data_IF_003129819113
#
_entry.id   IF_003129819113
#
_cell.length_a   1.000
_cell.length_b   1.000
_cell.length_c   1.000
_cell.angle_alpha   90.00
_cell.angle_beta   90.00
_cell.angle_gamma   90.00
#
_symmetry.space_group_name_H-M   'P 1'
#
loop_
_entity.id
_entity.type
_entity.pdbx_description
1 polymer ?
#
# COMPACT_ATOMS: atom_id res chain seq x y z
N UNK A 1 15.56 67.74 -4.51
CA UNK A 1 13.91 67.33 -4.83
C UNK A 1 14.30 65.81 -5.37
N UNK A 2 14.38 64.93 -4.95
CA UNK A 2 13.92 63.54 -6.07
C UNK A 2 13.67 62.26 -5.18
N UNK A 3 12.66 61.93 -5.65
CA UNK A 3 11.86 61.18 -4.52
C UNK A 3 12.49 59.37 -5.33
N UNK A 4 12.58 58.77 -3.80
CA UNK A 4 12.70 57.12 -4.21
C UNK A 4 11.98 56.54 -4.63
N UNK A 5 12.05 55.62 -5.58
CA UNK A 5 10.79 54.31 -5.70
C UNK A 5 11.93 53.27 -5.89
N UNK A 6 10.83 52.41 -4.39
CA UNK A 6 11.07 51.17 -3.98
C UNK A 6 10.83 49.94 -5.27
N UNK A 7 11.38 48.86 -5.43
CA UNK A 7 11.06 47.45 -5.68
C UNK A 7 9.88 46.68 -6.36
N UNK A 8 10.09 45.97 -7.24
CA UNK A 8 9.66 44.21 -7.14
C UNK A 8 10.17 43.56 -7.83
N UNK A 9 10.93 43.22 -7.11
CA UNK A 9 11.74 41.43 -7.93
C UNK A 9 10.18 40.87 -8.13
N UNK A 10 10.37 39.78 -8.91
CA UNK A 10 9.00 38.83 -8.82
C UNK A 10 10.35 37.57 -8.67
N UNK A 11 10.31 36.83 -7.55
CA UNK A 11 11.11 35.36 -7.96
C UNK A 11 10.41 34.66 -8.54
N UNK A 12 10.39 34.24 -9.84
CA UNK A 12 10.24 32.98 -10.57
C UNK A 12 10.80 31.28 -9.93
N UNK A 13 9.43 30.81 -9.04
CA UNK A 13 9.82 29.48 -8.90
C UNK A 13 9.47 28.52 -9.85
N UNK A 14 10.83 27.78 -10.62
CA UNK A 14 10.63 26.77 -11.51
C UNK A 14 10.31 25.76 -11.46
N UNK A 15 9.00 25.73 -11.69
CA UNK A 15 7.78 24.48 -12.07
C UNK A 15 8.54 23.51 -12.37
N UNK A 16 8.79 22.46 -12.01
CA UNK A 16 9.26 21.26 -12.93
C UNK A 16 8.12 20.75 -14.17
N UNK A 17 8.66 21.13 -15.55
CA UNK A 17 7.94 21.00 -16.49
C UNK A 17 7.68 19.33 -16.74
N UNK A 18 6.07 19.58 -16.79
CA UNK A 18 5.38 18.29 -17.32
C UNK A 18 5.50 18.32 -18.67
N UNK A 19 6.83 17.14 -19.02
CA UNK A 19 7.21 16.91 -20.13
C UNK A 19 5.90 16.99 -21.55
N UNK A 20 6.25 17.52 -22.79
CA UNK A 20 4.71 17.60 -24.00
C UNK A 20 4.15 16.03 -24.14
N UNK A 21 2.63 16.73 -24.13
CA UNK A 21 1.99 15.19 -23.99
C UNK A 21 2.02 14.54 -25.45
N UNK A 22 1.93 13.81 -25.32
CA UNK A 22 2.08 12.73 -26.63
C UNK A 22 0.99 12.97 -27.96
N UNK A 23 1.45 12.88 -29.04
CA UNK A 23 0.16 13.05 -30.19
C UNK A 23 -0.27 11.61 -30.29
N UNK A 24 -1.55 11.36 -30.46
CA UNK A 24 -2.21 10.68 -31.00
C UNK A 24 -1.96 9.50 -31.36
N UNK A 25 -0.72 9.75 -32.70
CA UNK A 25 -0.16 9.06 -33.06
C UNK A 25 0.78 7.76 -32.60
N UNK A 26 1.88 8.47 -31.73
CA UNK A 26 2.36 8.45 -30.63
C UNK A 26 1.63 7.38 -29.52
N UNK A 27 0.17 7.96 -29.18
CA UNK A 27 -0.47 6.99 -28.42
C UNK A 27 -1.15 5.64 -28.97
N UNK A 28 -1.51 5.80 -30.02
CA UNK A 28 -1.74 4.52 -31.22
C UNK A 28 -0.49 3.34 -31.43
N UNK A 29 0.87 3.93 -31.55
CA UNK A 29 1.75 3.15 -31.94
C UNK A 29 2.65 2.75 -30.37
N UNK A 30 1.88 2.83 -29.43
CA UNK A 30 2.26 2.76 -27.95
C UNK A 30 1.69 1.09 -27.74
N UNK A 31 2.87 0.67 -27.15
CA UNK A 31 2.91 -1.17 -26.86
C UNK A 31 1.34 -1.35 -26.29
N UNK A 32 0.98 -0.33 -25.24
CA UNK A 32 -0.13 -0.37 -24.01
C UNK A 32 -1.45 -0.35 -24.27
N UNK A 33 -1.37 0.58 -25.72
CA UNK A 33 -2.79 0.80 -26.23
C UNK A 33 -2.74 -0.45 -27.49
N UNK A 34 -1.58 -0.84 -28.18
CA UNK A 34 -1.89 -2.22 -29.15
C UNK A 34 -2.68 -2.77 -28.21
N UNK A 35 -2.04 -3.37 -27.09
CA UNK A 35 -2.55 -4.53 -25.97
C UNK A 35 -3.82 -4.00 -25.42
N UNK A 36 -3.71 -3.36 -25.02
CA UNK A 36 -4.91 -2.70 -24.85
C UNK A 36 -6.50 -3.52 -25.94
N UNK A 37 -6.37 -2.70 -27.26
CA UNK A 37 -6.49 -3.10 -28.38
C UNK A 37 -7.24 -4.09 -28.86
N UNK A 38 -6.34 -5.29 -27.96
CA UNK A 38 -6.44 -6.67 -28.06
C UNK A 38 -7.28 -7.16 -27.97
N UNK A 39 -7.26 -6.87 -26.29
CA UNK A 39 -7.83 -7.65 -25.25
C UNK A 39 -8.76 -6.98 -24.32
N UNK A 40 -8.80 -5.83 -24.16
CA UNK A 40 -10.00 -5.26 -22.74
C UNK A 40 -9.98 -3.74 -23.13
N UNK A 41 -9.45 -3.24 -24.21
CA UNK A 41 -9.62 -1.54 -24.43
C UNK A 41 -12.05 -1.73 -24.73
N UNK A 42 -12.26 -0.33 -24.03
CA UNK A 42 -13.94 -0.48 -23.98
C UNK A 42 -14.31 -0.25 -25.43
N UNK A 43 -13.46 0.39 -26.27
CA UNK A 43 -14.06 0.87 -27.96
C UNK A 43 -13.09 -0.29 -29.02
N UNK A 44 -12.61 -1.37 -28.42
CA UNK A 44 -12.16 -1.91 -29.38
C UNK A 44 -12.83 -2.51 -30.16
N UNK A 45 -12.55 -3.43 -31.48
CA UNK A 45 -13.17 -3.69 -32.58
C UNK A 45 -14.17 -5.23 -32.11
N UNK A 46 -14.84 -5.55 -32.67
CA UNK A 46 -16.13 -6.85 -32.17
C UNK A 46 -15.82 -7.58 -31.41
N UNK A 47 -14.15 -8.30 -31.75
CA UNK A 47 -13.84 -9.30 -31.30
C UNK A 47 -12.49 -9.35 -30.11
N UNK A 48 -12.86 -8.87 -29.30
CA UNK A 48 -11.00 -9.00 -28.33
C UNK A 48 -10.94 -10.40 -28.36
N UNK A 49 -9.42 -10.96 -27.84
CA UNK A 49 -8.85 -11.95 -27.46
C UNK A 49 -9.27 -12.44 -26.10
N UNK A 50 -9.69 -13.51 -26.13
CA UNK A 50 -9.51 -14.70 -24.98
C UNK A 50 -8.51 -13.78 -23.68
N UNK A 51 -8.74 -13.97 -22.40
CA UNK A 51 -7.88 -13.77 -21.44
C UNK A 51 -6.20 -14.58 -21.47
N UNK A 52 -5.45 -13.36 -21.28
CA UNK A 52 -3.78 -14.56 -21.16
C UNK A 52 -3.18 -14.21 -20.09
N UNK A 53 -3.22 -14.61 -19.08
CA UNK A 53 -1.88 -14.61 -17.85
C UNK A 53 -1.31 -14.08 -18.78
N UNK A 54 -0.40 -14.63 -19.36
CA UNK A 54 0.97 -13.93 -20.10
C UNK A 54 1.26 -12.74 -20.42
N UNK A 55 0.04 -12.09 -21.16
CA UNK A 55 0.20 -10.55 -20.87
C UNK A 55 -0.05 -9.69 -20.00
N UNK A 56 -0.47 -10.40 -18.34
CA UNK A 56 -0.34 -9.67 -17.48
C UNK A 56 1.15 -9.91 -16.97
N UNK A 57 1.78 -10.40 -17.05
CA UNK A 57 3.21 -11.18 -17.05
C UNK A 57 4.16 -10.06 -17.84
N UNK A 58 3.66 -9.79 -18.77
CA UNK A 58 4.92 -9.48 -20.15
C UNK A 58 4.16 -7.68 -19.61
N UNK A 59 2.85 -7.54 -19.58
CA UNK A 59 2.92 -5.75 -19.28
C UNK A 59 3.57 -5.47 -17.92
N UNK A 60 3.44 -6.67 -16.38
CA UNK A 60 3.89 -6.12 -15.27
C UNK A 60 5.78 -5.72 -15.57
N UNK A 61 6.35 -6.97 -16.43
CA UNK A 61 7.85 -7.47 -16.74
C UNK A 61 8.31 -5.93 -17.24
N UNK A 62 7.50 -6.10 -18.70
CA UNK A 62 8.39 -5.06 -19.33
C UNK A 62 8.38 -3.19 -19.36
N UNK A 63 6.34 -3.32 -19.00
CA UNK A 63 6.00 -1.82 -19.02
C UNK A 63 5.88 -1.24 -17.36
N UNK A 64 5.82 -2.18 -16.61
CA UNK A 64 5.89 -1.69 -14.91
C UNK A 64 7.26 -1.94 -14.42
N UNK A 65 8.05 -3.02 -14.40
CA UNK A 65 9.34 -3.30 -13.59
C UNK A 65 10.53 -2.45 -14.65
N UNK A 66 10.80 -2.62 -15.59
CA UNK A 66 11.92 -2.59 -16.38
C UNK A 66 11.54 -1.22 -16.28
N UNK A 67 10.52 -0.68 -16.46
CA UNK A 67 10.36 1.24 -16.34
C UNK A 67 10.79 1.67 -15.19
N UNK A 68 10.74 0.92 -14.17
CA UNK A 68 11.19 1.42 -12.83
C UNK A 68 9.51 2.16 -11.96
N UNK A 69 8.60 1.56 -12.29
CA UNK A 69 7.11 2.40 -12.03
C UNK A 69 7.23 3.84 -13.09
N UNK A 70 7.97 4.28 -13.68
CA UNK A 70 7.60 5.17 -14.50
C UNK A 70 5.98 5.57 -14.60
N UNK A 71 5.65 6.74 -13.95
CA UNK A 71 4.12 7.38 -14.05
C UNK A 71 3.48 7.29 -14.99
N UNK A 72 3.93 7.46 -16.31
CA UNK A 72 3.25 7.66 -17.49
C UNK A 72 2.89 6.52 -17.89
N UNK A 73 3.79 5.36 -17.56
CA UNK A 73 3.46 3.35 -18.12
C UNK A 73 1.79 3.40 -17.67
N UNK A 74 2.16 3.64 -15.94
CA UNK A 74 0.94 3.31 -15.35
C UNK A 74 -0.54 4.23 -15.07
N UNK A 75 -0.14 5.38 -15.55
CA UNK A 75 -1.12 5.92 -16.22
C UNK A 75 -1.86 5.45 -17.69
N UNK A 76 -0.91 4.81 -18.63
CA UNK A 76 -1.95 4.65 -20.13
C UNK A 76 -2.36 3.72 -19.27
N UNK A 77 -2.08 2.91 -18.64
CA UNK A 77 -2.85 1.00 -18.30
C UNK A 77 -4.34 1.44 -17.46
N UNK A 78 -3.98 2.22 -16.78
CA UNK A 78 -5.31 3.08 -16.04
C UNK A 78 -6.44 3.46 -16.68
N UNK A 79 -6.17 4.49 -17.61
CA UNK A 79 -6.44 5.37 -18.73
C UNK A 79 -7.35 3.97 -19.67
N UNK A 80 -6.93 3.29 -19.55
CA UNK A 80 -6.98 2.25 -20.35
C UNK A 80 -8.16 0.85 -19.80
N UNK A 81 -8.57 1.50 -18.94
CA UNK A 81 -9.40 0.44 -18.22
C UNK A 81 -8.61 -0.96 -17.75
N UNK A 82 -7.42 -0.91 -17.72
CA UNK A 82 -6.51 -2.40 -16.98
C UNK A 82 -7.42 -3.25 -16.36
N UNK A 83 -7.37 -2.09 -14.97
CA UNK A 83 -8.13 -3.45 -13.80
C UNK A 83 -9.53 -3.76 -14.16
N UNK A 84 -10.55 -2.81 -14.85
CA UNK A 84 -11.86 -3.02 -14.90
C UNK A 84 -12.15 -4.07 -16.03
N UNK A 85 -11.07 -4.23 -16.88
CA UNK A 85 -11.41 -5.33 -17.98
C UNK A 85 -10.54 -6.04 -18.12
N UNK A 86 -9.32 -6.27 -17.50
CA UNK A 86 -8.90 -7.35 -17.79
C UNK A 86 -8.02 -8.03 -16.72
N UNK A 87 -7.69 -6.85 -15.78
CA UNK A 87 -7.17 -8.02 -14.40
C UNK A 87 -8.21 -8.73 -13.43
N UNK A 88 -9.02 -7.64 -12.77
CA UNK A 88 -10.14 -8.37 -12.21
C UNK A 88 -10.82 -9.05 -12.13
N UNK A 89 -11.98 -8.97 -13.39
CA UNK A 89 -12.38 -9.90 -13.78
C UNK A 89 -12.06 -11.48 -14.45
N UNK A 90 -10.46 -11.12 -14.20
CA UNK A 90 -9.96 -12.49 -14.44
C UNK A 90 -8.77 -13.00 -13.63
N UNK A 91 -9.37 -12.75 -12.14
CA UNK A 91 -8.53 -12.25 -10.89
C UNK A 91 -9.25 -13.69 -9.80
N UNK A 92 -8.40 -14.73 -9.99
CA UNK A 92 -9.07 -16.19 -9.63
C UNK A 92 -7.83 -17.27 -9.49
N UNK A 93 -7.74 -18.49 -8.38
CA UNK A 93 -6.97 -19.15 -8.13
C UNK A 93 -6.47 -19.86 -8.76
N UNK A 94 -6.39 -19.93 -10.60
CA UNK A 94 -5.91 -20.73 -11.08
C UNK A 94 -4.69 -19.14 -11.93
N UNK A 95 -5.02 -18.21 -12.25
CA UNK A 95 -4.27 -16.65 -12.28
C UNK A 95 -3.62 -15.96 -11.63
N UNK A 96 -3.75 -16.24 -10.20
CA UNK A 96 -2.77 -15.84 -9.45
C UNK A 96 -1.79 -16.23 -9.39
N UNK A 97 -0.66 -15.13 -9.80
CA UNK A 97 0.74 -14.97 -9.49
C UNK A 97 1.11 -12.99 -9.20
N UNK A 98 2.40 -13.65 -8.75
CA UNK A 98 2.83 -12.10 -7.74
C UNK A 98 2.93 -11.04 -9.46
N UNK A 99 2.89 -11.05 -10.32
CA UNK A 99 2.60 -9.68 -11.39
C UNK A 99 0.93 -9.37 -11.25
N UNK A 100 0.12 -10.57 -11.28
CA UNK A 100 -0.95 -9.81 -11.16
C UNK A 100 -1.77 -9.45 -10.49
N UNK A 101 -1.33 -9.60 -8.95
CA UNK A 101 -1.33 -8.71 -7.79
C UNK A 101 -0.56 -7.53 -7.90
N UNK A 102 0.37 -7.73 -7.91
CA UNK A 102 1.20 -5.84 -7.93
C UNK A 102 0.69 -5.48 -9.25
N UNK A 103 -0.18 -5.91 -10.40
CA UNK A 103 -0.59 -4.99 -11.60
C UNK A 103 -2.10 -4.40 -10.86
N UNK A 104 -2.65 -5.05 -10.11
CA UNK A 104 -4.25 -4.50 -9.54
C UNK A 104 -3.82 -3.88 -8.74
N UNK A 105 -3.06 -4.01 -7.67
CA UNK A 105 -2.15 -2.77 -6.54
C UNK A 105 -1.61 -1.61 -6.87
N UNK A 106 -0.70 -1.58 -7.82
CA UNK A 106 -0.03 -0.38 -8.90
C UNK A 106 -1.19 0.22 -9.36
N UNK A 107 -2.03 -0.14 -9.66
CA UNK A 107 -3.76 0.52 -10.17
C UNK A 107 -4.05 1.08 -9.99
N UNK A 108 -4.47 0.52 -8.62
CA UNK A 108 -5.71 0.90 -7.35
C UNK A 108 -4.71 2.24 -6.87
N UNK A 109 -3.58 1.77 -6.48
CA UNK A 109 -2.68 3.33 -5.97
C UNK A 109 -2.46 4.41 -7.24
N UNK A 110 -2.89 4.32 -8.45
CA UNK A 110 -2.59 5.49 -9.35
C UNK A 110 -4.05 6.27 -9.32
N UNK A 111 -4.93 4.75 -9.33
CA UNK A 111 -6.50 5.67 -9.15
C UNK A 111 -6.67 6.77 -7.88
N UNK A 112 -5.82 6.40 -6.71
CA UNK A 112 -5.66 7.22 -5.95
C UNK A 112 -4.95 8.76 -5.93
N UNK A 113 -4.16 8.35 -6.85
CA UNK A 113 -2.82 9.19 -7.03
C UNK A 113 -3.92 10.17 -8.40
N UNK A 114 -4.58 10.13 -9.06
CA UNK A 114 -5.64 10.97 -10.13
C UNK A 114 -6.97 10.69 -9.60
N UNK A 115 -7.42 10.84 -8.42
CA UNK A 115 -8.47 11.10 -7.67
C UNK A 115 -9.43 10.59 -8.07
N UNK A 116 -9.52 9.17 -8.41
CA UNK A 116 -11.01 8.84 -9.17
C UNK A 116 -11.57 7.79 -8.50
N UNK A 117 -12.53 7.05 -8.56
CA UNK A 117 -13.05 5.93 -7.73
C UNK A 117 -12.22 5.00 -7.56
N UNK A 118 -11.71 4.34 -7.03
CA UNK A 118 -10.93 2.82 -6.51
C UNK A 118 -11.24 1.70 -6.44
N UNK A 119 -12.52 2.00 -5.70
CA UNK A 119 -12.74 0.57 -5.38
C UNK A 119 -14.17 0.08 -5.97
N UNK A 120 -14.46 0.90 -7.14
CA UNK A 120 -15.55 0.24 -7.86
C UNK A 120 -15.24 -0.65 -8.43
N UNK A 121 -14.34 -1.57 -9.39
CA UNK A 121 -13.91 -2.20 -9.94
C UNK A 121 -13.98 -3.69 -9.39
N UNK A 122 -13.93 -3.82 -8.13
CA UNK A 122 -13.96 -4.68 -6.96
C UNK A 122 -15.73 -5.29 -7.23
N UNK A 123 -16.62 -4.35 -7.01
CA UNK A 123 -17.79 -4.74 -7.03
C UNK A 123 -18.17 -5.98 -7.90
N UNK A 124 -17.90 -5.59 -9.20
CA UNK A 124 -18.25 -6.99 -10.23
C UNK A 124 -17.81 -9.00 -9.72
N UNK A 125 -16.85 -8.61 -9.06
CA UNK A 125 -16.30 -9.74 -8.28
C UNK A 125 -15.81 -9.62 -6.95
N UNK A 126 -16.99 -9.29 -5.62
CA UNK A 126 -16.53 -8.99 -4.67
C UNK A 126 -16.17 -9.80 -4.01
N UNK A 127 -16.50 -11.60 -4.00
CA UNK A 127 -16.11 -12.46 -3.29
C UNK A 127 -15.00 -13.04 -3.24
N UNK A 128 -13.64 -12.58 -4.44
CA UNK A 128 -12.79 -12.40 -4.67
C UNK A 128 -11.81 -11.56 -3.43
N UNK A 129 -11.93 -10.58 -3.37
CA UNK A 129 -11.34 -9.27 -2.92
C UNK A 129 -10.85 -10.23 -1.33
N UNK A 130 -11.59 -10.67 -0.42
CA UNK A 130 -10.89 -11.57 0.73
C UNK A 130 -9.43 -12.05 0.05
N UNK A 131 -9.74 -12.70 -0.70
CA UNK A 131 -8.43 -13.84 -1.35
C UNK A 131 -7.73 -12.79 -1.58
N UNK A 132 -8.11 -12.01 -2.52
CA UNK A 132 -6.70 -10.68 -3.04
C UNK A 132 -6.11 -10.33 -1.74
N UNK A 133 -6.81 -9.73 -0.87
CA UNK A 133 -6.41 -8.83 0.12
C UNK A 133 -5.31 -9.68 0.77
N UNK A 134 -5.93 -11.30 1.51
CA UNK A 134 -4.83 -12.12 1.99
C UNK A 134 -3.29 -11.87 1.60
N UNK A 135 -3.44 -12.46 0.55
CA UNK A 135 -2.69 -12.08 -0.57
C UNK A 135 -1.67 -11.21 -0.83
N UNK A 136 -1.84 -9.98 -0.51
CA UNK A 136 -1.87 -8.70 -0.52
C UNK A 136 -0.68 -8.31 0.96
N UNK A 137 -1.45 -8.85 2.04
CA UNK A 137 -0.86 -9.14 3.08
C UNK A 137 0.56 -9.84 3.27
N UNK A 138 0.18 -11.20 2.60
CA UNK A 138 1.11 -12.21 2.38
C UNK A 138 2.33 -11.39 1.62
N UNK A 139 2.38 -10.80 0.32
CA UNK A 139 3.30 -10.14 0.29
C UNK A 139 4.21 -8.90 0.53
N UNK A 140 3.40 -8.11 1.73
CA UNK A 140 4.26 -7.23 2.24
C UNK A 140 5.31 -8.04 3.75
N UNK A 141 5.05 -9.57 3.64
CA UNK A 141 5.57 -10.03 4.55
C UNK A 141 6.50 -11.00 4.08
N UNK A 142 6.82 -11.45 2.96
CA UNK A 142 7.58 -12.15 2.19
C UNK A 142 8.50 -11.39 1.54
N UNK A 143 9.76 -11.82 1.32
CA UNK A 143 11.06 -11.65 0.55
C UNK A 143 10.62 -11.59 -1.22
N UNK A 144 9.79 -11.76 -1.34
CA UNK A 144 9.50 -11.88 -2.82
C UNK A 144 9.17 -10.79 -3.50
N UNK A 145 9.28 -9.83 -2.95
CA UNK A 145 8.97 -8.53 -3.34
C UNK A 145 9.81 -7.71 -3.47
N UNK A 146 10.88 -6.87 -4.26
CA UNK A 146 11.75 -5.80 -4.76
C UNK A 146 11.03 -4.78 -3.20
N UNK A 147 11.73 -3.56 -2.65
CA UNK A 147 11.51 -2.78 -1.98
C UNK A 147 10.73 -1.77 -2.67
N UNK A 148 10.85 -1.48 -4.21
CA UNK A 148 9.69 -0.60 -4.36
C UNK A 148 8.23 -1.12 -4.56
N UNK A 149 8.21 -2.63 -4.98
CA UNK A 149 7.16 -3.52 -5.06
C UNK A 149 6.46 -3.53 -3.25
N UNK A 150 7.28 -3.70 -2.14
CA UNK A 150 6.81 -3.83 -0.55
C UNK A 150 6.23 -2.35 -1.11
N UNK A 151 7.22 -0.81 -0.88
CA UNK A 151 6.61 0.19 -0.76
C UNK A 151 5.18 0.31 -1.41
N UNK A 152 4.86 -0.25 -2.84
CA UNK A 152 3.10 -0.52 -3.47
C UNK A 152 2.43 -0.92 -2.65
N UNK A 153 2.45 -1.76 -2.38
CA UNK A 153 2.04 -2.30 -1.09
C UNK A 153 1.59 -2.03 0.18
N UNK A 154 2.51 -1.38 0.86
CA UNK A 154 2.24 -0.47 1.83
C UNK A 154 0.96 0.71 1.23
N UNK A 155 1.50 1.57 0.46
CA UNK A 155 0.72 2.49 0.18
C UNK A 155 -0.97 1.53 0.07
N UNK A 156 -1.45 1.02 -1.02
CA UNK A 156 -2.52 0.38 -1.07
C UNK A 156 -2.85 -0.01 0.34
N UNK A 157 -2.32 -0.74 1.32
CA UNK A 157 -2.97 -0.79 2.72
C UNK A 157 -3.51 0.50 3.32
N UNK A 158 -2.48 1.54 3.01
CA UNK A 158 -3.26 3.06 3.57
C UNK A 158 -4.13 3.56 3.12
N UNK A 159 -4.62 3.30 1.69
CA UNK A 159 -5.86 3.39 1.15
C UNK A 159 -6.75 2.40 1.87
N UNK A 160 -6.41 1.04 1.82
CA UNK A 160 -7.52 0.60 2.78
C UNK A 160 -8.09 0.89 4.12
N UNK A 161 -6.68 1.08 4.56
CA UNK A 161 -7.25 1.94 6.08
C UNK A 161 -7.85 3.14 6.01
N UNK A 162 -7.47 4.11 5.40
CA UNK A 162 -8.16 5.48 5.13
C UNK A 162 -9.44 5.10 4.06
N UNK A 163 -10.29 3.92 3.64
CA UNK A 163 -11.24 3.70 3.32
C UNK A 163 -12.29 2.37 3.58
N UNK A 164 -11.88 2.70 4.73
CA UNK A 164 -13.10 1.81 6.26
C UNK A 164 -14.68 2.51 5.74
N UNK A 165 -15.08 3.19 4.91
CA UNK A 165 -16.35 3.26 4.92
C UNK A 165 -16.90 2.75 3.66
N UNK A 166 -15.92 2.01 2.71
CA UNK A 166 -16.31 1.30 1.87
C UNK A 166 -16.41 -0.53 2.76
N UNK A 167 -17.74 -1.23 2.62
CA UNK A 167 -18.16 -2.04 3.46
C UNK A 167 -16.75 -3.26 2.73
N UNK A 168 -16.52 -3.35 1.92
CA UNK A 168 -15.95 -4.53 1.03
C UNK A 168 -14.82 -4.43 1.70
N UNK A 169 -14.01 -3.04 1.97
CA UNK A 169 -12.70 -3.15 2.34
C UNK A 169 -12.94 -2.67 4.02
N UNK A 170 -13.55 -2.25 4.77
CA UNK A 170 -13.65 -2.44 6.39
C UNK A 170 -14.07 -4.07 6.57
N UNK A 171 -14.58 -4.46 5.95
CA UNK A 171 -14.87 -6.07 6.50
C UNK A 171 -13.30 -6.81 6.18
N UNK A 172 -12.41 -6.31 5.44
CA UNK A 172 -11.02 -6.39 5.83
C UNK A 172 -10.39 -6.24 6.71
N UNK A 173 -10.28 -4.74 7.00
CA UNK A 173 -9.59 -3.57 7.58
C UNK A 173 -9.37 -4.28 8.94
N UNK A 174 -10.74 -4.15 9.02
CA UNK A 174 -11.16 -3.89 10.83
C UNK A 174 -10.76 -5.20 11.13
N UNK A 175 -10.37 -6.09 11.01
CA UNK A 175 -10.20 -7.77 11.35
C UNK A 175 -8.50 -7.10 11.88
N UNK A 176 -7.76 -6.27 11.21
CA UNK A 176 -6.27 -6.44 11.46
C UNK A 176 -6.39 -5.16 12.46
N UNK A 177 -7.01 -4.59 13.19
CA UNK A 177 -7.13 -3.47 13.99
C UNK A 177 -8.25 -3.72 15.08
N UNK A 178 -8.57 -5.02 15.28
CA UNK A 178 -9.70 -5.55 16.40
C UNK A 178 -8.60 -5.66 17.50
N UNK A 179 -9.86 -5.61 18.88
CA UNK A 179 -9.16 -5.92 20.37
C UNK A 179 -7.95 -7.67 20.05
N UNK A 180 -8.54 -8.36 19.46
CA UNK A 180 -7.52 -10.19 18.96
C UNK A 180 -6.53 -9.56 18.41
N UNK A 181 -5.68 -8.30 18.10
CA UNK A 181 -4.21 -8.42 17.94
C UNK A 181 -3.58 -8.13 18.90
N UNK A 182 -4.31 -7.58 20.24
CA UNK A 182 -3.55 -8.17 21.60
C UNK A 182 -3.06 -9.14 22.08
N UNK A 183 -3.05 -10.07 21.12
CA UNK A 183 -2.35 -11.73 21.27
C UNK A 183 -0.68 -11.27 20.70
N UNK A 184 -0.21 -10.33 20.12
CA UNK A 184 0.74 -10.27 19.45
C UNK A 184 1.70 -9.31 20.91
N UNK A 185 1.31 -8.36 21.82
CA UNK A 185 1.20 -7.86 23.27
C UNK A 185 2.14 -9.21 24.40
N UNK A 186 2.56 -8.58 24.69
CA UNK A 186 3.68 -9.16 25.92
C UNK A 186 2.87 -9.56 27.02
N UNK A 187 2.34 -10.60 27.79
CA UNK A 187 1.39 -11.21 28.62
C UNK A 187 1.83 -10.82 29.91
N UNK A 188 2.38 -9.96 29.82
CA UNK A 188 2.13 -8.82 31.02
C UNK A 188 1.67 -7.42 30.88
N UNK A 189 2.22 -6.89 29.58
CA UNK A 189 1.43 -5.68 29.10
C UNK A 189 0.22 -5.99 28.90
N UNK A 190 -0.38 -7.46 27.77
CA UNK A 190 -1.69 -7.44 27.92
C UNK A 190 -2.81 -7.92 28.95
N UNK A 191 -2.41 -7.87 30.35
CA UNK A 191 -3.18 -8.17 31.50
C UNK A 191 -3.07 -6.81 32.16
N UNK A 192 -2.27 -6.16 31.85
CA UNK A 192 -1.97 -4.48 32.14
C UNK A 192 -3.33 -4.13 32.03
N UNK A 193 -3.41 -4.05 30.43
CA UNK A 193 -4.26 -3.45 29.85
C UNK A 193 -5.66 -3.89 30.25
N UNK A 194 -5.99 -5.37 29.73
CA UNK A 194 -7.27 -5.69 30.29
C UNK A 194 -7.67 -5.64 31.76
N UNK A 195 -6.70 -5.34 32.97
CA UNK A 195 -7.34 -4.90 34.05
C UNK A 195 -8.31 -3.59 34.18
N UNK A 196 -7.58 -2.40 33.22
CA UNK A 196 -8.37 -1.51 33.02
C UNK A 196 -9.52 -1.07 32.47
N UNK A 197 -9.83 -2.42 32.08
CA UNK A 197 -11.28 -2.31 31.27
C UNK A 197 -11.97 -3.79 31.02
N UNK A 198 -13.04 -3.86 32.28
CA UNK A 198 -13.36 -5.07 32.01
C UNK A 198 -14.48 -5.89 31.48
N UNK A 199 -15.21 -4.66 30.50
CA UNK A 199 -15.70 -5.15 28.75
C UNK A 199 -14.73 -5.41 28.18
N UNK A 200 -13.28 -4.84 27.99
CA UNK A 200 -12.61 -5.85 26.89
C UNK A 200 -11.61 -6.92 27.66
N UNK A 201 -11.61 -7.26 28.90
CA UNK A 201 -11.41 -9.07 29.59
C UNK A 201 -12.64 -9.36 29.33
N UNK A 202 -13.78 -9.38 29.38
CA UNK A 202 -15.24 -9.69 29.19
C UNK A 202 -14.79 -10.34 27.40
N UNK A 203 -14.66 -9.62 26.74
CA UNK A 203 -14.92 -10.24 25.30
C UNK A 203 -13.33 -10.59 24.84
N UNK A 204 -12.40 -10.35 25.26
CA UNK A 204 -11.07 -11.32 24.83
C UNK A 204 -11.24 -12.48 25.60
N UNK A 205 -12.06 -12.77 26.89
CA UNK A 205 -12.30 -14.35 27.03
C UNK A 205 -13.31 -14.93 26.52
N UNK A 206 -13.76 -14.21 26.08
CA UNK A 206 -14.68 -14.91 24.41
C UNK A 206 -14.34 -14.88 23.41
N UNK A 207 -13.23 -14.13 22.82
CA UNK A 207 -12.48 -14.42 21.69
C UNK A 207 -11.53 -16.16 21.88
N UNK A 208 -10.96 -16.15 22.96
CA UNK A 208 -9.92 -17.29 23.41
C UNK A 208 -11.02 -18.61 23.16
N UNK A 209 -12.39 -18.70 23.45
CA UNK A 209 -13.16 -19.76 23.75
C UNK A 209 -13.73 -20.09 22.57
N UNK A 210 -14.13 -19.41 21.25
CA UNK A 210 -15.01 -19.30 20.35
C UNK A 210 -14.33 -19.66 18.97
N UNK A 211 -13.27 -20.69 18.96
CA UNK A 211 -12.33 -21.14 17.60
C UNK A 211 -11.69 -22.32 17.75
N UNK A 212 -12.02 -23.13 16.79
CA UNK A 212 -11.34 -23.96 16.26
C UNK A 212 -9.66 -24.20 16.63
N UNK A 213 -9.21 -25.10 16.93
CA UNK A 213 -7.44 -24.59 16.50
C UNK A 213 -6.95 -24.44 15.04
N UNK A 214 -7.90 -24.70 14.19
CA UNK A 214 -7.42 -24.46 12.59
C UNK A 214 -7.69 -22.69 12.77
N UNK A 215 -9.38 -22.48 12.56
CA UNK A 215 -9.57 -20.94 12.51
C UNK A 215 -8.64 -20.19 13.56
N UNK A 216 -8.19 -20.58 14.92
CA UNK A 216 -7.31 -19.74 15.59
C UNK A 216 -6.18 -19.57 14.79
N UNK A 217 -5.05 -20.89 14.25
CA UNK A 217 -4.18 -20.87 13.67
C UNK A 217 -4.39 -19.43 12.18
N UNK A 218 -5.05 -19.44 11.29
CA UNK A 218 -5.92 -18.77 10.56
C UNK A 218 -6.04 -17.61 10.63
N UNK A 219 -6.29 -17.13 12.05
CA UNK A 219 -6.53 -15.53 12.50
C UNK A 219 -5.43 -15.79 13.31
N UNK A 220 -4.85 -16.03 13.62
CA UNK A 220 -3.75 -15.89 14.49
C UNK A 220 -2.63 -15.25 13.35
N UNK A 221 -2.53 -15.48 12.32
CA UNK A 221 -1.49 -14.95 11.66
C UNK A 221 -2.14 -12.96 11.15
N UNK A 222 -3.35 -13.22 10.67
CA UNK A 222 -3.91 -11.97 10.68
C UNK A 222 -3.59 -10.81 12.05
N UNK A 223 -4.31 -11.25 13.16
CA UNK A 223 -4.06 -10.58 14.44
C UNK A 223 -2.67 -10.21 14.79
N UNK A 224 -1.67 -11.14 14.21
CA UNK A 224 0.06 -10.15 14.43
C UNK A 224 0.37 -9.92 13.39
N UNK A 225 -0.37 -9.82 12.12
CA UNK A 225 -0.28 -9.15 11.15
C UNK A 225 1.03 -7.52 11.02
N UNK A 226 0.42 -6.86 11.75
CA UNK A 226 0.67 -5.17 11.98
C UNK A 226 1.94 -5.46 12.84
N UNK A 227 1.86 -6.13 14.04
CA UNK A 227 3.25 -6.31 14.79
C UNK A 227 4.46 -6.99 13.73
N UNK A 228 4.24 -7.57 12.98
CA UNK A 228 5.00 -8.89 11.83
C UNK A 228 5.41 -7.72 10.61
N UNK A 229 4.31 -6.99 10.44
CA UNK A 229 5.05 -5.46 9.83
C UNK A 229 5.81 -4.57 10.49
N UNK A 230 5.75 -4.03 11.80
CA UNK A 230 6.72 -3.18 12.38
C UNK A 230 7.95 -3.75 12.56
N UNK A 231 7.67 -4.84 12.72
CA UNK A 231 9.21 -5.80 13.22
C UNK A 231 9.84 -5.84 12.40
N UNK A 232 9.45 -6.26 11.04
CA UNK A 232 9.90 -6.21 9.48
C UNK A 232 10.64 -4.82 9.18
N UNK A 233 9.72 -3.74 9.09
CA UNK A 233 10.45 -2.48 9.01
C UNK A 233 11.68 -1.97 9.98
N UNK A 234 11.43 -2.47 10.88
CA UNK A 234 12.27 -2.16 12.40
C UNK A 234 13.81 -2.89 11.62
N UNK A 235 13.61 -4.01 11.10
CA UNK A 235 14.94 -4.86 10.73
C UNK A 235 15.18 -4.39 9.80
N UNK A 236 14.61 -3.68 8.58
CA UNK A 236 15.13 -2.75 7.92
C UNK A 236 15.68 -1.55 8.24
N UNK A 237 15.22 -0.93 8.80
CA UNK A 237 15.57 0.58 9.40
C UNK A 237 16.71 -0.14 10.17
N UNK A 238 17.11 -0.77 10.82
CA UNK A 238 18.62 -1.13 11.33
C UNK A 238 19.63 -1.73 10.68
N UNK A 239 18.87 -1.82 9.06
CA UNK A 239 20.45 -2.09 7.98
C UNK A 239 20.64 -0.91 7.61
N UNK A 240 20.38 0.48 7.79
CA UNK A 240 20.62 2.07 7.26
C UNK A 240 21.72 2.21 8.18
N UNK A 241 23.11 2.87 6.89
CA UNK A 241 24.27 3.07 7.83
C UNK A 241 23.96 4.85 8.06
N UNK A 242 25.00 4.78 9.46
CA UNK A 242 24.39 6.83 9.53
C UNK A 242 25.26 7.75 8.20
N UNK A 243 26.31 7.35 7.58
CA UNK A 243 26.72 7.90 6.30
C UNK A 243 26.56 6.94 5.63
N UNK A 244 27.65 7.65 4.10
CA UNK A 244 27.98 6.70 2.86
C UNK A 244 26.30 6.43 2.74
N UNK A 245 26.62 6.08 0.88
CA UNK A 245 25.38 5.65 0.39
C UNK A 245 24.17 4.75 1.03
N UNK A 246 22.93 5.11 0.70
CA UNK A 246 21.55 4.07 1.23
C UNK A 246 20.49 4.29 -0.51
N UNK A 247 20.07 3.07 -0.37
CA UNK A 247 19.73 2.97 -1.55
C UNK A 247 17.79 4.14 -1.36
N UNK A 248 17.64 4.73 -2.18
CA UNK A 248 16.20 5.71 -2.07
C UNK A 248 15.37 4.78 -1.67
N UNK A 249 14.94 3.40 -2.38
CA UNK A 249 13.80 2.54 -2.16
C UNK A 249 13.67 2.35 -0.88
N UNK A 250 15.14 2.50 -0.43
CA UNK A 250 14.80 1.89 1.33
C UNK A 250 14.20 3.24 1.80
N UNK A 251 14.73 4.57 1.87
CA UNK A 251 14.36 5.28 2.06
C UNK A 251 13.18 5.87 2.17
N UNK A 252 12.19 5.85 1.37
CA UNK A 252 11.15 5.61 0.51
C UNK A 252 10.26 5.01 1.09
N UNK A 253 10.42 3.47 1.52
CA UNK A 253 9.89 2.41 1.90
C UNK A 253 10.15 2.91 3.27
N UNK A 254 10.56 3.55 4.18
CA UNK A 254 10.53 3.86 5.61
C UNK A 254 9.64 4.88 5.36
N UNK A 255 9.71 5.75 4.40
CA UNK A 255 8.70 6.73 4.56
C UNK A 255 7.08 6.83 4.58
N UNK A 256 6.97 5.86 3.89
CA UNK A 256 5.52 5.20 3.30
C UNK A 256 5.63 4.11 4.75
N UNK A 257 6.42 3.43 5.29
CA UNK A 257 6.15 2.98 6.83
C UNK A 257 5.38 3.99 7.27
N UNK A 258 6.13 4.64 7.83
CA UNK A 258 5.90 5.59 9.26
C UNK A 258 4.05 6.60 8.19
N UNK A 259 4.31 7.02 7.06
CA UNK A 259 3.07 7.49 6.86
C UNK A 259 2.06 6.27 7.25
N UNK A 260 1.95 5.09 6.93
CA UNK A 260 1.05 4.33 7.26
C UNK A 260 0.47 4.45 8.58
N UNK A 261 1.58 4.35 9.80
CA UNK A 261 1.44 3.86 11.18
C UNK A 261 0.86 5.32 11.62
N UNK A 262 0.98 6.52 11.02
CA UNK A 262 0.73 7.90 11.36
C UNK A 262 -1.04 7.70 10.88
N UNK A 263 -1.19 7.18 9.83
CA UNK A 263 -2.63 7.66 9.40
C UNK A 263 -3.59 6.15 10.20
N UNK A 264 -2.88 4.97 10.38
CA UNK A 264 -3.09 3.61 11.44
C UNK A 264 -3.67 4.79 13.25
N UNK A 265 -2.86 5.47 13.97
CA UNK A 265 -3.13 6.80 14.64
C UNK A 265 -4.06 7.60 14.74
N UNK A 266 -3.82 8.30 13.20
CA UNK A 266 -5.20 9.37 13.50
C UNK A 266 -6.47 9.05 13.49
N UNK A 267 -6.86 7.79 13.06
CA UNK A 267 -8.32 7.56 13.36
C UNK A 267 -8.72 6.74 14.35
N UNK A 268 -9.61 7.03 15.01
CA UNK A 268 -10.30 6.32 16.57
C UNK A 268 -10.61 4.91 16.22
N UNK A 269 -11.12 4.00 15.14
CA UNK A 269 -11.51 3.05 14.54
C UNK A 269 -10.18 2.06 14.62
N UNK A 270 -8.87 2.64 14.39
CA UNK A 270 -7.98 2.38 13.69
C UNK A 270 -6.91 1.98 15.34
N UNK A 271 -6.57 3.29 15.62
CA UNK A 271 -5.79 3.99 16.95
C UNK A 271 -6.09 3.08 17.98
N UNK A 272 -7.26 2.47 18.27
CA UNK A 272 -7.96 2.31 19.34
C UNK A 272 -7.14 0.76 20.78
N UNK A 273 -7.07 0.03 19.29
CA UNK A 273 -5.97 -1.52 19.56
C UNK A 273 -4.66 -1.16 19.30
N UNK A 274 -5.12 -1.02 18.40
CA UNK A 274 -3.55 -0.59 17.77
C UNK A 274 -1.92 0.03 17.97
N UNK A 275 -2.46 1.01 18.89
CA UNK A 275 -1.84 2.44 19.41
C UNK A 275 -0.88 1.79 20.85
N UNK A 276 -1.17 0.49 21.80
CA UNK A 276 -0.61 -0.14 22.15
C UNK A 276 0.09 -1.06 21.54
N UNK A 277 -0.51 -1.73 20.93
CA UNK A 277 1.10 -2.67 20.49
C UNK A 277 2.02 -1.85 19.58
N UNK A 278 1.90 -0.61 19.23
CA UNK A 278 2.79 0.02 18.24
C UNK A 278 3.64 0.57 19.34
N UNK A 279 3.00 0.84 20.59
CA UNK A 279 4.12 1.36 22.01
C UNK A 279 4.84 -0.12 22.45
N UNK A 280 4.00 -1.10 22.82
CA UNK A 280 4.95 -2.28 23.03
C UNK A 280 6.31 -2.66 21.92
N UNK A 281 6.20 -2.41 20.75
CA UNK A 281 7.10 -2.55 19.87
C UNK A 281 8.20 -1.36 19.99
N UNK A 282 7.81 -0.25 21.10
CA UNK A 282 8.81 0.61 20.78
C UNK A 282 9.50 1.15 19.74
N UNK A 283 8.12 1.28 18.63
CA UNK A 283 8.03 2.03 16.72
C UNK A 283 9.00 3.19 17.26
N UNK A 284 8.09 4.47 18.07
CA UNK A 284 8.76 5.58 17.70
C UNK A 284 10.45 5.59 18.15
N UNK A 285 10.25 5.36 19.50
CA UNK A 285 11.57 5.33 19.88
C UNK A 285 12.71 4.75 19.11
N UNK A 286 12.51 3.32 18.63
CA UNK A 286 13.50 2.91 17.69
C UNK A 286 13.53 4.20 16.13
N UNK A 287 12.39 4.56 15.48
CA UNK A 287 12.92 5.32 14.81
C UNK A 287 13.67 6.65 15.58
N UNK A 288 13.52 7.37 16.48
CA UNK A 288 14.05 8.38 16.58
C UNK A 288 15.53 7.85 16.96
N UNK A 289 15.72 6.49 17.66
CA UNK A 289 17.49 6.59 18.03
C UNK A 289 18.26 6.11 16.26
N UNK A 290 16.81 5.90 15.02
CA UNK A 290 18.10 5.59 13.82
C UNK A 290 19.04 5.70 13.65
N UNK A 291 19.70 4.86 12.86
CA UNK A 291 20.79 6.10 11.53
C UNK A 291 19.96 6.94 10.80
N UNK A 292 19.19 6.63 9.74
CA UNK A 292 17.96 6.92 9.34
C UNK A 292 17.65 8.95 9.64
N UNK A 293 17.54 8.77 11.12
CA UNK A 293 17.29 9.85 11.95
C UNK A 293 18.19 10.84 11.36
N UNK A 294 19.27 10.79 11.95
CA UNK A 294 20.77 11.51 11.70
C UNK A 294 21.22 12.05 10.45
N UNK A 295 20.54 11.16 9.12
CA UNK A 295 21.13 11.72 7.90
C UNK A 295 19.85 12.50 7.44
N UNK A 296 21.07 13.36 6.50
CA UNK A 296 20.63 14.83 5.60
C UNK A 296 18.96 14.44 4.88
N UNK A 297 19.48 13.28 4.04
CA UNK A 297 18.35 12.63 3.25
C UNK A 297 16.99 11.70 3.58
N UNK A 298 17.28 11.57 5.15
CA UNK A 298 16.32 11.30 6.13
C UNK A 298 15.41 12.59 7.04
N UNK A 299 15.19 13.33 6.38
CA UNK A 299 14.37 14.47 7.05
C UNK A 299 13.09 13.84 6.76
N UNK A 300 12.47 13.98 5.63
CA UNK A 300 11.23 13.42 5.63
C UNK A 300 10.64 12.53 6.12
N UNK A 301 11.47 11.43 6.47
CA UNK A 301 11.54 10.26 7.48
C UNK A 301 11.59 11.07 8.66
N UNK A 302 12.01 12.15 9.25
CA UNK A 302 12.46 12.56 10.51
C UNK A 302 11.16 14.04 10.85
N UNK A 303 10.44 14.40 9.60
CA UNK A 303 9.37 15.21 9.78
C UNK A 303 7.95 14.40 9.81
N UNK A 304 8.22 13.30 9.81
CA UNK A 304 6.99 12.28 10.38
C UNK A 304 7.23 11.30 11.33
N UNK A 305 7.82 11.52 12.91
CA UNK A 305 8.19 11.14 13.75
C UNK A 305 6.92 11.30 14.89
#
# INVERSE_FOLDING_TARGET
MTATKQQAEKSGTAAKAKGPAPTVEQINADRITQLANQYWAPYAAEKRLPFNSKVVDEIYCKEIKESNFAVRRIMMLEFSQYVENFLWPNFGPDTKNLAHLLSIVVMINEKFRERVPAWESFKTKPEQFPVFFRAVLEACLTDTASLKEQTALLVFLNHCFNSMEEDLIRDQAKRLVSLSMWVSLQPHRREHELKQNSKWRKYWKTLQKKESEEQRRAQQWERTFLHNLMARFIRLLDTIPESGNVSEDKIHYCERFLELMIDLEALLPTRRFFNTVMDDCHLVTRCKLSNLSKREDGQLFSQNK
#
